data_IF_028693740710
#
_entry.id   IF_028693740710
#
_cell.length_a   1.000
_cell.length_b   1.000
_cell.length_c   1.000
_cell.angle_alpha   90.00
_cell.angle_beta   90.00
_cell.angle_gamma   90.00
#
_symmetry.space_group_name_H-M   'P 1'
#
loop_
_entity.id
_entity.type
_entity.pdbx_description
1 polymer ?
#
# COMPACT_ATOMS: atom_id res chain seq x y z
N UNK A 1 18.08 2.29 -1.77
CA UNK A 1 17.88 3.66 -1.35
C UNK A 1 16.29 3.57 -2.27
N UNK A 2 15.15 3.84 -1.42
CA UNK A 2 14.00 3.47 -1.91
C UNK A 2 13.17 4.65 -2.95
N UNK A 3 12.66 4.82 -3.93
CA UNK A 3 12.30 5.81 -4.31
C UNK A 3 10.83 5.91 -4.13
N UNK A 4 10.75 7.37 -3.52
CA UNK A 4 9.50 8.36 -3.40
C UNK A 4 9.20 8.93 -4.50
N UNK A 5 7.53 8.40 -4.74
CA UNK A 5 6.88 9.02 -5.64
C UNK A 5 5.97 9.57 -5.69
N UNK A 6 5.07 10.52 -6.35
CA UNK A 6 4.01 11.24 -6.17
C UNK A 6 2.81 10.78 -7.52
N UNK A 7 3.15 9.34 -8.00
CA UNK A 7 2.78 8.59 -9.47
C UNK A 7 2.03 7.50 -8.16
N UNK A 8 0.64 7.51 -8.59
CA UNK A 8 0.04 6.06 -8.14
C UNK A 8 0.62 4.46 -8.56
N UNK A 9 1.14 3.75 -7.68
CA UNK A 9 1.61 2.55 -8.18
C UNK A 9 0.40 1.80 -8.33
N UNK A 10 0.67 0.91 -9.77
CA UNK A 10 0.14 -0.19 -10.38
C UNK A 10 -0.12 -1.46 -9.34
N UNK A 11 -1.03 -1.12 -8.75
CA UNK A 11 -1.46 -2.28 -7.63
C UNK A 11 -1.58 -3.85 -7.65
N UNK A 12 -1.83 -3.78 -9.87
CA UNK A 12 -2.37 -5.05 -10.20
C UNK A 12 -0.58 -5.50 -10.27
N UNK A 13 0.52 -4.94 -10.16
CA UNK A 13 1.58 -5.22 -10.23
C UNK A 13 2.30 -5.98 -8.76
N UNK A 14 1.78 -5.64 -7.69
CA UNK A 14 1.96 -5.95 -6.29
C UNK A 14 1.88 -7.56 -6.10
N UNK A 15 3.44 -8.10 -5.78
CA UNK A 15 3.51 -9.59 -5.59
C UNK A 15 3.45 -9.86 -3.69
N UNK A 16 2.98 -10.61 -3.15
CA UNK A 16 3.26 -11.07 -2.04
C UNK A 16 4.75 -11.34 -1.25
N UNK A 17 4.65 -10.23 -0.48
CA UNK A 17 6.52 -9.47 0.20
C UNK A 17 6.35 -7.86 0.03
N UNK A 18 5.05 -7.43 -0.88
CA UNK A 18 5.60 -6.22 -1.45
C UNK A 18 4.67 -5.40 -0.20
N UNK A 19 5.90 -4.28 0.39
CA UNK A 19 5.23 -3.61 1.00
C UNK A 19 4.65 -2.03 1.00
N UNK A 20 3.82 -1.99 0.91
CA UNK A 20 3.26 -0.15 0.05
C UNK A 20 3.41 0.58 0.98
N UNK A 21 4.14 1.95 0.95
CA UNK A 21 4.03 2.85 1.80
C UNK A 21 3.64 4.01 1.29
N UNK A 22 3.05 4.59 2.23
CA UNK A 22 1.52 5.88 1.71
C UNK A 22 1.85 6.22 3.27
N UNK A 23 3.04 7.56 2.90
CA UNK A 23 2.89 8.42 3.59
C UNK A 23 3.54 10.49 2.86
N UNK A 24 3.62 11.07 4.47
CA UNK A 24 4.39 12.11 4.51
C UNK A 24 5.36 12.59 5.35
N UNK A 25 6.26 12.82 5.51
CA UNK A 25 6.99 12.90 6.60
C UNK A 25 6.76 12.75 8.02
N UNK A 26 5.45 12.83 8.48
CA UNK A 26 5.44 13.01 9.77
C UNK A 26 3.95 11.84 9.93
N UNK A 27 3.42 11.49 9.02
CA UNK A 27 2.58 10.27 8.82
C UNK A 27 2.15 9.15 7.76
N UNK A 28 2.57 8.13 8.17
CA UNK A 28 2.58 7.32 7.23
C UNK A 28 1.51 5.66 7.66
N UNK A 29 0.99 5.46 6.34
CA UNK A 29 0.09 4.18 6.19
C UNK A 29 1.11 3.07 5.47
N UNK A 30 1.48 1.90 5.97
CA UNK A 30 1.92 0.97 5.90
C UNK A 30 1.02 -0.19 5.29
N UNK A 31 1.25 -0.75 4.05
CA UNK A 31 0.37 -1.89 3.12
C UNK A 31 0.81 -3.27 2.80
N UNK A 32 1.51 -4.10 3.78
CA UNK A 32 1.83 -4.84 3.30
C UNK A 32 1.03 -6.51 2.72
N UNK A 33 1.62 -6.88 1.73
CA UNK A 33 1.08 -7.53 0.54
C UNK A 33 0.97 -9.16 1.62
N UNK A 34 0.26 -9.59 2.01
CA UNK A 34 0.92 -11.03 2.57
C UNK A 34 -0.01 -12.37 1.72
N UNK A 35 -1.08 -12.09 1.00
CA UNK A 35 -1.96 -12.69 0.16
C UNK A 35 -2.70 -12.17 -0.62
N UNK A 36 -2.66 -13.13 -2.06
CA UNK A 36 -3.20 -12.65 -3.26
C UNK A 36 -4.46 -13.69 -3.89
N UNK A 37 -5.28 -13.19 -3.47
CA UNK A 37 -6.49 -14.11 -4.61
C UNK A 37 -6.81 -13.20 -6.14
N UNK A 38 -8.04 -14.07 -5.98
CA UNK A 38 -8.21 -13.45 -7.44
C UNK A 38 -9.01 -12.02 -7.23
N UNK A 39 -9.03 -11.58 -6.13
CA UNK A 39 -9.56 -9.96 -5.61
C UNK A 39 -9.33 -9.76 -4.72
N UNK A 40 -8.47 -10.63 -3.45
CA UNK A 40 -8.07 -10.09 -2.16
C UNK A 40 -6.94 -9.40 -1.99
N UNK A 41 -6.48 -8.93 -0.93
CA UNK A 41 -5.39 -8.81 -0.59
C UNK A 41 -5.42 -8.45 0.89
N UNK A 42 -4.98 -9.34 1.26
CA UNK A 42 -4.34 -9.25 2.55
C UNK A 42 -3.51 -8.16 3.29
N UNK A 43 -3.58 -7.22 4.33
CA UNK A 43 -2.91 -6.09 4.27
C UNK A 43 -2.70 -6.05 5.79
N UNK A 44 -1.37 -5.33 6.39
CA UNK A 44 -1.06 -5.26 7.81
C UNK A 44 -1.42 -3.72 7.93
N UNK A 45 -1.57 -3.04 8.98
CA UNK A 45 -1.85 -1.44 8.76
C UNK A 45 -1.56 -1.57 10.25
N UNK A 46 -0.02 -1.81 10.83
CA UNK A 46 0.83 -1.28 11.67
C UNK A 46 0.43 -2.66 12.30
N UNK A 47 0.07 -3.58 12.50
CA UNK A 47 -0.30 -4.96 13.55
C UNK A 47 -1.71 -6.09 13.21
N UNK A 48 -2.32 -5.06 12.73
CA UNK A 48 -3.83 -5.62 12.25
C UNK A 48 -4.07 -5.85 10.29
N UNK A 49 -3.94 -7.32 10.45
CA UNK A 49 -4.46 -7.94 9.15
C UNK A 49 -5.96 -7.85 9.22
N UNK A 50 -5.70 -7.17 7.58
CA UNK A 50 -7.37 -6.75 7.37
C UNK A 50 -7.29 -7.14 6.11
N UNK A 51 -8.22 -7.90 5.40
CA UNK A 51 -8.97 -8.51 4.14
C UNK A 51 -9.52 -7.76 3.36
N UNK A 52 -9.11 -6.71 1.95
CA UNK A 52 -9.47 -5.91 1.27
C UNK A 52 -9.66 -6.43 -0.19
N UNK A 53 -10.98 -6.35 -0.29
CA UNK A 53 -10.55 -6.50 -1.95
C UNK A 53 -9.96 -5.60 -3.05
N UNK A 54 -9.72 -5.86 -3.98
CA UNK A 54 -8.51 -5.17 -5.23
C UNK A 54 -9.04 -3.60 -4.53
N UNK A 55 -10.44 -3.02 -4.95
CA UNK A 55 -10.80 -1.77 -5.35
C UNK A 55 -10.98 -1.06 -3.87
N UNK A 56 -11.07 -2.06 -3.01
CA UNK A 56 -10.96 -1.23 -1.85
C UNK A 56 -9.85 -0.68 -0.93
N UNK A 57 -8.83 -1.58 -1.32
CA UNK A 57 -7.37 -1.18 -1.39
C UNK A 57 -7.02 -0.16 -1.93
N UNK A 58 -7.38 0.32 -3.57
CA UNK A 58 -7.49 1.43 -4.17
C UNK A 58 -7.89 2.44 -3.37
N UNK A 59 -9.17 2.28 -3.03
CA UNK A 59 -9.57 3.36 -2.58
C UNK A 59 -9.26 3.94 -1.45
N UNK A 60 -8.58 3.32 -0.11
CA UNK A 60 -7.57 3.46 0.88
C UNK A 60 -6.52 4.63 0.56
N UNK A 61 -5.59 3.41 -0.67
CA UNK A 61 -4.51 4.06 -0.91
C UNK A 61 -4.18 5.41 -1.38
N UNK A 62 -4.89 5.57 -2.42
CA UNK A 62 -5.46 6.68 -3.19
C UNK A 62 -6.24 7.96 -2.67
N UNK A 63 -6.72 7.20 -1.35
CA UNK A 63 -7.51 8.29 -0.63
C UNK A 63 -7.32 9.03 0.15
N UNK A 64 -6.08 8.44 1.12
CA UNK A 64 -5.32 9.21 2.06
C UNK A 64 -4.23 9.90 1.23
N UNK A 65 -3.51 9.10 0.18
CA UNK A 65 -2.64 10.43 -0.14
C UNK A 65 -3.25 11.32 -0.80
N UNK A 66 -4.47 11.33 -1.57
CA UNK A 66 -5.37 12.79 -2.03
C UNK A 66 -5.27 13.66 -0.34
N UNK A 67 -5.66 13.06 0.38
CA UNK A 67 -5.87 13.92 1.32
C UNK A 67 -4.64 14.56 2.16
N UNK A 68 -3.81 14.09 2.07
CA UNK A 68 -2.51 14.55 2.56
C UNK A 68 -1.30 14.67 2.12
N UNK A 69 -1.48 14.77 0.50
CA UNK A 69 -0.61 15.28 -0.36
C UNK A 69 0.59 13.94 -0.14
N UNK A 70 0.42 12.98 0.23
CA UNK A 70 1.23 11.98 0.54
C UNK A 70 2.52 11.19 -0.63
N UNK A 71 3.57 10.77 -0.76
CA UNK A 71 3.99 10.29 -1.65
C UNK A 71 4.05 8.38 -1.69
N UNK A 72 4.57 7.91 -2.28
CA UNK A 72 4.23 6.41 -2.47
C UNK A 72 5.53 5.99 -2.58
N UNK A 73 6.04 5.02 -1.80
CA UNK A 73 7.18 4.37 -2.28
C UNK A 73 7.01 2.36 -2.00
N UNK A 74 7.76 1.76 -2.54
CA UNK A 74 7.29 0.38 -2.28
C UNK A 74 8.74 -0.50 -1.86
N UNK A 75 8.07 -0.92 -0.79
CA UNK A 75 9.68 -1.78 -0.12
C UNK A 75 9.11 -3.49 -0.56
N UNK A 76 10.15 -4.06 -0.55
CA UNK A 76 10.12 -5.48 -0.57
C UNK A 76 10.77 -6.01 0.76
N UNK A 77 10.41 -7.06 1.81
CA UNK A 77 10.51 -7.82 2.62
C UNK A 77 11.88 -9.02 2.12
N UNK A 78 12.75 -9.17 1.86
CA UNK A 78 13.28 -9.98 1.51
C UNK A 78 13.19 -12.06 2.14
#
# INVERSE_FOLDING_TARGET
MVEKTTKRPDIRKLKIGDVLHVGTDDKEEIFKVTKLGENTYILDQGGELREYGRAVMAKNIYGFAEKYKAVYWVTHEE
#
